data_IF_170299024769
#
_entry.id   IF_170299024769
#
_cell.length_a   1.000
_cell.length_b   1.000
_cell.length_c   1.000
_cell.angle_alpha   90.00
_cell.angle_beta   90.00
_cell.angle_gamma   90.00
#
_symmetry.space_group_name_H-M   'P 1'
#
loop_
_entity.id
_entity.type
_entity.pdbx_description
1 polymer ?
#
# COMPACT_ATOMS: atom_id res chain seq x y z
N UNK A 1 30.58 21.53 0.22
CA UNK A 1 29.85 20.38 0.64
C UNK A 1 29.62 19.88 1.98
N UNK A 2 28.70 20.07 2.41
CA UNK A 2 28.13 20.03 3.93
C UNK A 2 28.46 18.58 4.58
N UNK A 3 29.59 18.43 5.06
CA UNK A 3 29.32 17.22 5.67
C UNK A 3 28.61 16.95 6.68
N UNK A 4 27.87 15.69 6.05
CA UNK A 4 26.71 14.66 6.50
C UNK A 4 27.29 15.06 8.07
N UNK A 5 26.55 15.44 9.17
CA UNK A 5 26.66 14.84 10.98
C UNK A 5 26.73 14.81 10.81
N UNK A 6 27.20 12.95 11.22
CA UNK A 6 27.04 11.81 12.01
C UNK A 6 26.03 11.73 13.06
N UNK A 7 25.16 12.28 13.07
CA UNK A 7 23.87 11.49 13.83
C UNK A 7 23.86 10.45 13.79
N UNK A 8 24.12 9.61 14.90
CA UNK A 8 23.84 8.31 14.42
C UNK A 8 22.15 8.03 14.19
N UNK A 9 20.98 8.41 13.34
CA UNK A 9 19.92 8.09 13.52
C UNK A 9 19.89 6.67 13.77
N UNK A 10 18.68 6.71 14.77
CA UNK A 10 18.19 5.21 14.76
C UNK A 10 17.02 5.54 14.56
N UNK A 11 16.46 4.02 13.76
CA UNK A 11 15.14 4.06 13.28
C UNK A 11 14.38 2.54 14.13
N UNK A 12 13.96 2.55 14.90
CA UNK A 12 12.83 1.05 15.38
C UNK A 12 12.57 0.40 14.21
N UNK A 13 13.34 -0.96 13.96
CA UNK A 13 12.72 -1.84 12.66
C UNK A 13 12.00 -3.06 13.29
N UNK A 14 10.56 -2.55 12.87
CA UNK A 14 9.72 -3.66 12.82
C UNK A 14 10.53 -5.41 12.84
N UNK A 15 10.76 -5.44 11.86
CA UNK A 15 10.88 -6.93 11.56
C UNK A 15 12.14 -7.50 12.43
N UNK A 16 12.89 -6.64 12.99
CA UNK A 16 14.03 -7.28 14.21
C UNK A 16 13.71 -6.79 15.32
N UNK A 17 12.31 -6.05 15.58
CA UNK A 17 11.87 -5.61 17.13
C UNK A 17 12.58 -5.22 17.99
N UNK A 18 14.00 -4.29 17.15
CA UNK A 18 15.10 -3.01 17.91
C UNK A 18 14.94 -1.86 17.31
N UNK A 19 15.75 -1.01 17.79
CA UNK A 19 16.45 0.63 17.03
C UNK A 19 17.57 -0.01 16.21
N UNK A 20 17.89 0.42 15.38
CA UNK A 20 18.85 0.01 14.54
C UNK A 20 19.35 1.66 14.22
N UNK A 21 21.18 1.58 13.62
CA UNK A 21 21.40 2.71 13.26
C UNK A 21 20.59 2.32 11.29
N UNK A 22 20.12 3.96 11.09
CA UNK A 22 19.49 3.84 9.89
C UNK A 22 21.01 4.31 8.93
N UNK A 23 21.10 3.62 7.75
CA UNK A 23 22.05 3.27 6.71
C UNK A 23 21.37 3.25 5.60
N UNK A 24 21.48 4.25 4.97
CA UNK A 24 20.56 4.27 3.11
C UNK A 24 21.52 3.28 2.53
N UNK A 25 20.42 2.60 1.48
CA UNK A 25 21.22 1.76 -0.08
C UNK A 25 22.24 2.58 -0.90
N UNK A 26 21.51 3.74 -0.64
CA UNK A 26 22.59 4.53 -1.55
C UNK A 26 22.92 5.45 -0.50
N UNK A 27 24.22 5.85 -0.32
CA UNK A 27 24.76 6.60 0.27
C UNK A 27 24.09 8.60 -0.07
N UNK A 28 23.70 9.32 1.30
CA UNK A 28 23.26 10.48 0.80
C UNK A 28 21.68 10.74 0.81
N UNK A 29 20.85 9.53 -0.22
CA UNK A 29 19.69 9.19 -0.64
C UNK A 29 18.75 8.68 0.31
N UNK A 30 17.48 8.91 0.41
CA UNK A 30 16.64 7.74 0.90
C UNK A 30 15.03 8.07 0.50
N UNK A 31 14.89 6.17 0.14
CA UNK A 31 14.02 6.38 -0.86
C UNK A 31 12.79 5.49 0.38
N UNK A 32 11.79 6.51 0.29
CA UNK A 32 10.67 6.53 1.40
C UNK A 32 9.24 6.27 0.92
N UNK A 33 8.47 5.19 1.30
CA UNK A 33 7.54 4.88 0.92
C UNK A 33 6.26 4.53 2.40
N UNK A 34 5.19 5.55 1.96
CA UNK A 34 3.67 5.65 3.42
C UNK A 34 2.96 5.11 2.93
N UNK A 35 2.02 4.12 3.04
CA UNK A 35 1.31 4.11 2.67
C UNK A 35 -0.44 5.08 3.18
N UNK A 36 -1.02 5.13 1.83
CA UNK A 36 -1.88 6.38 1.93
C UNK A 36 -3.46 5.82 2.65
N UNK A 37 -4.62 7.13 2.70
CA UNK A 37 -5.61 6.40 2.74
C UNK A 37 -6.08 5.94 1.76
N UNK A 38 -7.37 4.94 2.27
CA UNK A 38 -8.62 4.62 1.33
C UNK A 38 -9.52 5.90 1.29
N UNK A 39 -9.82 6.60 -0.10
CA UNK A 39 -10.52 7.83 -0.14
C UNK A 39 -11.90 8.09 -0.04
N UNK A 40 -12.31 7.27 0.72
CA UNK A 40 -13.90 7.11 0.38
C UNK A 40 -14.45 8.41 1.89
N UNK A 41 -14.23 8.86 2.26
CA UNK A 41 -14.25 9.85 3.49
C UNK A 41 -13.62 10.30 3.85
N UNK A 42 -13.78 11.43 4.39
CA UNK A 42 -12.93 12.61 5.50
C UNK A 42 -12.34 11.90 6.47
N UNK A 43 -10.77 12.76 6.51
CA UNK A 43 -9.87 12.28 7.38
C UNK A 43 -10.43 12.29 8.89
N UNK A 44 -9.29 11.45 10.00
CA UNK A 44 -9.74 11.61 11.43
C UNK A 44 -8.54 11.71 11.65
N UNK A 45 -8.43 11.51 12.83
CA UNK A 45 -7.67 12.08 14.45
C UNK A 45 -6.19 10.94 13.68
N UNK A 46 -6.57 9.41 13.89
CA UNK A 46 -5.69 8.60 13.40
C UNK A 46 -5.01 8.46 11.88
N UNK A 47 -5.68 9.05 10.88
CA UNK A 47 -4.93 9.67 10.33
C UNK A 47 -3.96 10.93 9.99
N UNK A 48 -4.48 11.86 10.94
CA UNK A 48 -3.30 12.92 10.78
C UNK A 48 -2.06 12.84 11.63
N UNK A 49 -2.39 11.79 13.16
CA UNK A 49 -1.62 11.18 13.91
C UNK A 49 -0.40 10.35 12.94
N UNK A 50 -0.86 9.92 11.75
CA UNK A 50 0.61 8.72 11.37
C UNK A 50 1.07 9.55 10.11
N UNK A 51 0.36 10.63 9.46
CA UNK A 51 1.14 11.62 8.39
C UNK A 51 1.81 12.64 9.09
N UNK A 52 1.39 13.49 10.20
CA UNK A 52 2.69 14.17 10.97
C UNK A 52 3.86 13.59 11.54
N UNK A 53 3.59 12.10 11.62
CA UNK A 53 4.58 11.33 12.26
C UNK A 53 5.95 11.30 11.24
N UNK A 54 5.18 10.44 10.19
CA UNK A 54 6.10 10.52 8.87
C UNK A 54 6.47 11.90 8.37
N UNK A 55 5.79 13.05 8.52
CA UNK A 55 6.18 14.15 7.85
C UNK A 55 7.03 14.47 8.95
N UNK A 56 7.49 14.76 10.29
CA UNK A 56 8.34 14.67 10.95
C UNK A 56 9.48 14.46 10.91
N UNK A 57 9.41 12.82 10.44
CA UNK A 57 10.79 11.56 10.22
C UNK A 57 11.03 12.56 8.36
N UNK A 58 10.33 12.56 7.60
CA UNK A 58 10.78 13.41 6.43
C UNK A 58 11.43 14.67 6.31
N UNK A 59 10.96 15.77 7.13
CA UNK A 59 11.64 16.96 7.42
C UNK A 59 12.94 16.07 8.20
N UNK A 60 13.07 15.35 9.04
CA UNK A 60 14.43 15.39 10.14
C UNK A 60 15.57 14.83 8.87
N UNK A 61 15.06 13.86 8.11
CA UNK A 61 15.79 13.07 6.92
C UNK A 61 16.56 13.96 6.24
N UNK A 62 15.63 15.26 5.78
CA UNK A 62 16.39 16.36 4.91
C UNK A 62 16.98 17.24 5.88
N UNK A 63 16.81 17.54 6.98
CA UNK A 63 17.66 18.13 7.77
C UNK A 63 19.10 17.62 8.22
N UNK A 64 19.06 16.26 8.50
CA UNK A 64 20.39 16.01 8.01
C UNK A 64 21.31 15.59 6.85
N UNK A 65 20.31 16.44 5.89
CA UNK A 65 20.83 16.37 4.73
C UNK A 65 21.04 15.27 4.17
N UNK A 66 20.33 14.35 4.11
CA UNK A 66 19.44 13.54 3.17
C UNK A 66 19.43 14.24 1.72
N UNK A 67 19.45 13.63 0.63
CA UNK A 67 18.24 13.62 -0.55
C UNK A 67 17.25 12.74 -0.37
N UNK A 68 15.75 13.32 -0.20
CA UNK A 68 14.97 12.31 0.86
C UNK A 68 13.43 12.29 -1.10
N UNK A 69 13.64 10.85 -1.49
CA UNK A 69 12.68 10.36 -2.32
C UNK A 69 11.17 10.09 -1.57
N UNK A 70 10.42 10.40 -0.91
CA UNK A 70 8.84 10.41 -0.18
C UNK A 70 7.51 9.96 -1.14
N UNK A 71 7.34 9.04 -1.19
CA UNK A 71 6.16 8.44 -1.79
C UNK A 71 4.76 8.14 -0.99
N UNK A 72 3.52 8.64 -1.48
CA UNK A 72 2.44 7.91 -0.64
C UNK A 72 1.31 7.62 -1.76
N UNK A 73 1.00 6.93 -1.75
CA UNK A 73 -0.32 6.61 -2.76
C UNK A 73 -1.56 7.27 -2.33
N UNK A 74 -2.93 7.27 -3.06
CA UNK A 74 -4.27 7.20 -2.58
C UNK A 74 -4.44 5.71 -3.28
N UNK A 75 -5.32 4.87 -2.59
CA UNK A 75 -6.16 3.72 -2.67
C UNK A 75 -7.55 4.41 -2.97
N UNK A 76 -7.83 4.80 -3.91
CA UNK A 76 -8.90 5.77 -4.89
C UNK A 76 -10.09 4.12 -5.93
N UNK A 77 -9.57 3.22 -5.29
CA UNK A 77 -10.21 1.84 -5.74
C UNK A 77 -10.21 0.66 -4.72
N UNK A 78 -11.86 0.46 -3.97
CA UNK A 78 -11.33 -0.18 -3.26
C UNK A 78 -12.94 -0.89 -2.80
N UNK A 79 -13.09 -1.99 -1.74
CA UNK A 79 -15.13 -1.61 -1.48
C UNK A 79 -15.53 -1.32 -0.82
N UNK A 80 -14.70 -0.53 -0.18
CA UNK A 80 -15.32 0.83 0.71
C UNK A 80 -15.51 1.80 0.49
N UNK A 81 -15.08 1.94 -1.04
CA UNK A 81 -15.68 3.53 -1.93
C UNK A 81 -16.47 2.87 -3.01
N UNK A 82 -16.33 1.59 -3.66
CA UNK A 82 -17.53 0.83 -4.25
C UNK A 82 -18.98 1.37 -3.39
N UNK A 83 -18.76 0.49 -2.09
CA UNK A 83 -20.08 0.46 -1.34
C UNK A 83 -20.42 2.10 -1.48
N UNK A 84 -19.58 2.61 -0.81
CA UNK A 84 -19.76 4.61 -0.10
C UNK A 84 -20.55 5.17 -1.65
N UNK A 85 -19.95 4.94 -2.71
CA UNK A 85 -20.59 5.90 -3.87
C UNK A 85 -21.76 4.91 -4.19
N UNK A 86 -22.17 3.52 -3.71
CA UNK A 86 -23.22 3.19 -4.37
C UNK A 86 -24.26 3.89 -3.29
N UNK A 87 -23.81 3.95 -1.72
CA UNK A 87 -24.81 4.17 -1.22
C UNK A 87 -25.38 6.03 -1.24
N UNK A 88 -24.19 6.80 -2.11
CA UNK A 88 -24.55 8.11 -2.69
C UNK A 88 -25.21 8.27 -3.63
N UNK A 89 -25.03 7.09 -4.70
CA UNK A 89 -25.44 7.49 -6.18
C UNK A 89 -24.34 7.72 -6.89
N UNK A 90 -23.04 8.18 -6.11
CA UNK A 90 -22.19 8.89 -7.25
C UNK A 90 -21.15 8.09 -7.94
N UNK A 91 -20.41 8.40 -8.85
CA UNK A 91 -19.33 7.50 -9.68
C UNK A 91 -18.15 7.25 -8.70
N UNK A 92 -17.84 5.98 -8.18
CA UNK A 92 -16.85 5.21 -7.50
C UNK A 92 -15.45 6.05 -7.55
N UNK A 93 -15.08 6.58 -8.68
CA UNK A 93 -13.93 7.91 -8.90
C UNK A 93 -13.97 8.99 -8.69
N UNK A 94 -15.16 9.65 -9.04
CA UNK A 94 -15.62 10.83 -8.63
C UNK A 94 -15.90 11.14 -7.05
N UNK A 95 -16.11 9.80 -6.42
CA UNK A 95 -16.47 9.89 -5.04
C UNK A 95 -14.66 9.63 -4.54
N UNK A 96 -14.37 9.08 -4.67
CA UNK A 96 -12.43 9.20 -4.33
C UNK A 96 -11.68 9.95 -4.87
N UNK A 97 -11.66 10.96 -6.29
CA UNK A 97 -10.93 12.24 -6.29
C UNK A 97 -11.55 13.18 -5.49
N UNK A 98 -12.87 13.30 -4.81
CA UNK A 98 -13.31 14.35 -3.74
C UNK A 98 -12.60 14.40 -2.48
N UNK A 99 -12.66 13.01 -2.04
CA UNK A 99 -11.91 12.90 -0.55
C UNK A 99 -10.33 12.66 -1.12
N UNK A 100 -9.62 12.76 -2.01
CA UNK A 100 -8.25 12.90 -2.38
C UNK A 100 -8.04 13.94 -2.27
N UNK A 101 -8.90 15.31 -2.56
CA UNK A 101 -8.64 16.27 -2.49
C UNK A 101 -8.96 16.79 -1.21
N UNK A 102 -10.05 16.46 -0.40
CA UNK A 102 -10.13 16.50 1.03
C UNK A 102 -9.10 16.61 2.04
N UNK A 103 -8.84 15.30 1.61
CA UNK A 103 -7.51 14.73 2.24
C UNK A 103 -6.10 15.79 2.18
N UNK A 104 -6.07 15.71 0.67
CA UNK A 104 -4.89 16.99 0.81
C UNK A 104 -5.06 18.94 1.69
N UNK A 105 -6.65 19.20 1.43
CA UNK A 105 -6.93 20.18 2.20
C UNK A 105 -6.31 19.75 3.73
N UNK A 106 -6.58 18.47 4.38
CA UNK A 106 -6.44 18.35 5.89
C UNK A 106 -4.91 18.43 5.41
N UNK A 107 -4.17 17.46 4.80
CA UNK A 107 -2.50 17.53 5.28
C UNK A 107 -1.89 18.86 4.97
N UNK A 108 -2.40 19.99 4.14
CA UNK A 108 -1.49 21.22 3.88
C UNK A 108 -2.39 22.30 5.65
N UNK A 109 -3.05 21.97 5.84
CA UNK A 109 -3.83 22.75 6.98
C UNK A 109 -2.67 21.82 8.54
N UNK A 110 -2.24 20.98 8.34
CA UNK A 110 -1.59 20.22 9.04
C UNK A 110 -0.34 20.40 8.73
N UNK A 111 0.23 21.00 8.10
CA UNK A 111 1.22 21.91 7.76
C UNK A 111 1.92 20.26 7.17
N UNK A 112 1.74 19.56 6.72
CA UNK A 112 2.55 18.25 6.25
C UNK A 112 3.37 18.67 4.68
N UNK A 113 4.12 18.02 4.72
CA UNK A 113 5.35 18.53 3.24
C UNK A 113 4.48 17.63 2.56
N UNK A 114 4.25 17.84 1.41
CA UNK A 114 3.84 16.88 0.16
C UNK A 114 4.69 15.86 -0.26
N UNK A 115 4.44 14.89 -0.34
CA UNK A 115 5.15 13.93 -0.62
C UNK A 115 5.49 14.23 -2.36
N UNK A 116 6.93 13.24 -2.69
CA UNK A 116 7.47 13.49 -3.47
C UNK A 116 6.17 12.83 -5.11
N UNK A 117 5.98 11.95 -4.70
CA UNK A 117 5.37 11.54 -5.81
C UNK A 117 3.45 11.07 -4.87
N UNK A 118 2.50 10.80 -5.49
CA UNK A 118 1.62 10.96 -4.71
C UNK A 118 0.40 9.78 -5.77
N UNK A 119 0.99 8.87 -6.14
CA UNK A 119 0.01 7.88 -7.44
C UNK A 119 -1.19 7.06 -6.89
N UNK A 120 -2.08 7.14 -7.99
CA UNK A 120 -3.35 6.32 -7.36
C UNK A 120 -3.31 5.03 -7.45
N UNK A 121 -3.91 4.25 -7.18
CA UNK A 121 -4.70 2.77 -7.48
C UNK A 121 -5.23 2.67 -9.23
N UNK A 122 -6.04 3.87 -9.52
CA UNK A 122 -6.33 3.58 -10.70
C UNK A 122 -5.78 3.75 -11.88
N UNK A 123 -4.84 4.63 -12.03
CA UNK A 123 -3.64 4.66 -13.01
C UNK A 123 -2.46 3.49 -12.63
N UNK A 124 -2.26 2.96 -12.05
CA UNK A 124 -1.32 1.73 -11.91
C UNK A 124 -1.95 0.41 -12.25
N UNK A 125 -2.69 0.39 -13.11
CA UNK A 125 -3.48 -1.00 -13.35
C UNK A 125 -2.21 -1.53 -13.94
N UNK A 126 -1.41 -1.36 -14.96
CA UNK A 126 -0.51 -2.24 -15.69
C UNK A 126 0.35 -2.69 -14.79
N UNK A 127 0.90 -1.88 -13.98
CA UNK A 127 1.58 -1.95 -12.99
C UNK A 127 1.67 -3.54 -12.38
N UNK A 128 0.42 -3.16 -11.35
CA UNK A 128 -0.47 -4.17 -10.74
C UNK A 128 -0.33 -5.31 -11.48
N UNK A 129 -1.20 -5.27 -12.66
CA UNK A 129 -0.86 -6.89 -13.59
C UNK A 129 0.37 -7.24 -13.52
N UNK A 130 1.50 -6.68 -13.99
CA UNK A 130 2.97 -6.98 -14.30
C UNK A 130 3.02 -7.49 -12.82
N UNK A 131 3.15 -7.23 -11.52
CA UNK A 131 3.51 -7.88 -10.43
C UNK A 131 2.64 -8.99 -9.99
N UNK A 132 1.24 -9.19 -10.38
CA UNK A 132 0.31 -10.31 -10.20
C UNK A 132 1.04 -11.81 -11.24
N UNK A 133 1.44 -11.50 -12.60
CA UNK A 133 2.09 -12.16 -13.41
C UNK A 133 3.29 -12.59 -12.71
N UNK A 134 4.15 -11.80 -12.41
CA UNK A 134 5.36 -12.07 -11.89
C UNK A 134 5.38 -13.06 -10.15
N UNK A 135 4.11 -12.72 -9.66
CA UNK A 135 3.90 -14.10 -8.49
C UNK A 135 3.05 -14.93 -9.07
N UNK A 136 2.49 -14.62 -9.46
CA UNK A 136 1.82 -16.43 -10.53
C UNK A 136 2.74 -16.83 -11.37
N UNK A 137 4.09 -16.56 -12.15
CA UNK A 137 5.22 -16.96 -12.74
C UNK A 137 6.09 -17.64 -11.19
N UNK A 138 5.70 -17.42 -10.08
CA UNK A 138 6.95 -18.01 -8.82
C UNK A 138 5.87 -18.82 -8.33
N UNK A 139 5.02 -19.41 -8.60
CA UNK A 139 4.21 -20.42 -8.19
C UNK A 139 3.21 -19.90 -6.73
N UNK A 140 3.31 -18.63 -6.81
CA UNK A 140 3.25 -17.83 -5.50
C UNK A 140 1.90 -17.64 -5.79
N UNK A 141 0.86 -17.96 -6.54
CA UNK A 141 -0.81 -17.36 -6.87
C UNK A 141 -1.29 -18.28 -7.75
N UNK A 142 -2.80 -18.17 -7.62
CA UNK A 142 -3.50 -19.33 -8.51
C UNK A 142 -5.01 -18.39 -8.73
N UNK A 143 -5.46 -18.56 -9.54
CA UNK A 143 -6.39 -18.25 -10.18
C UNK A 143 -8.05 -19.22 -9.40
N UNK A 144 -8.77 -18.29 -9.64
CA UNK A 144 -10.52 -19.15 -9.15
C UNK A 144 -11.35 -18.42 -9.79
N UNK A 145 -12.07 -18.67 -10.87
CA UNK A 145 -12.98 -18.09 -11.18
C UNK A 145 -13.02 -16.86 -11.97
N UNK A 146 -12.13 -16.33 -12.05
CA UNK A 146 -11.44 -15.16 -12.88
C UNK A 146 -10.68 -14.18 -11.41
N UNK A 147 -10.84 -14.55 -10.14
CA UNK A 147 -10.25 -14.10 -8.63
C UNK A 147 -8.85 -14.62 -8.86
N UNK A 148 -8.23 -14.11 -8.67
CA UNK A 148 -6.41 -14.06 -8.41
C UNK A 148 -6.41 -13.98 -6.96
N UNK A 149 -5.80 -15.11 -6.32
CA UNK A 149 -5.01 -15.64 -4.74
C UNK A 149 -3.74 -15.65 -4.72
N UNK A 150 -3.48 -15.29 -3.55
CA UNK A 150 -1.53 -15.52 -3.19
C UNK A 150 -1.56 -16.18 -2.65
N UNK A 151 -0.88 -17.20 -2.45
CA UNK A 151 -0.86 -18.43 -1.90
C UNK A 151 0.19 -18.95 -0.77
N UNK A 152 -0.43 -18.23 0.40
CA UNK A 152 0.74 -18.07 1.72
C UNK A 152 1.19 -18.63 2.21
N UNK A 153 0.93 -20.53 1.69
CA UNK A 153 1.71 -21.76 2.03
C UNK A 153 3.10 -21.94 0.89
N UNK A 154 2.68 -21.07 -0.09
CA UNK A 154 3.61 -21.12 -2.00
C UNK A 154 4.98 -20.02 -0.93
N UNK A 155 4.64 -19.22 0.15
CA UNK A 155 5.45 -18.00 0.57
C UNK A 155 6.00 -18.72 2.23
N UNK A 156 7.48 -19.34 2.17
CA UNK A 156 7.47 -19.97 3.63
C UNK A 156 7.84 -18.88 4.38
N UNK A 157 7.99 -17.23 4.01
CA UNK A 157 8.65 -16.48 4.68
C UNK A 157 7.31 -15.71 5.51
N UNK A 158 6.10 -16.01 5.12
CA UNK A 158 4.81 -15.21 5.62
C UNK A 158 4.73 -15.18 6.84
N UNK A 159 4.33 -13.44 7.35
CA UNK A 159 3.90 -13.34 8.96
C UNK A 159 5.18 -12.87 9.51
N UNK A 160 6.57 -13.12 8.67
CA UNK A 160 7.93 -12.35 9.16
C UNK A 160 8.01 -11.45 10.43
N UNK A 161 7.36 -9.92 9.42
CA UNK A 161 7.13 -8.89 9.75
C UNK A 161 6.18 -8.93 11.28
N UNK A 162 5.54 -9.33 11.21
CA UNK A 162 4.23 -9.20 12.00
C UNK A 162 4.93 -9.73 13.29
N UNK A 163 6.20 -11.08 13.27
CA UNK A 163 6.20 -11.88 14.39
C UNK A 163 4.93 -12.93 14.48
N UNK A 164 3.95 -13.45 13.95
CA UNK A 164 2.83 -14.21 13.80
C UNK A 164 2.82 -15.47 13.42
N UNK A 165 2.55 -16.24 13.95
CA UNK A 165 2.47 -17.47 13.15
C UNK A 165 1.18 -17.83 12.05
N UNK A 166 1.69 -18.53 11.26
CA UNK A 166 0.35 -18.88 10.24
C UNK A 166 -0.88 -18.98 11.16
N UNK A 167 -0.20 -19.92 12.00
CA UNK A 167 -1.58 -20.93 12.95
C UNK A 167 -2.25 -20.15 13.75
N UNK A 168 -1.92 -18.98 14.23
CA UNK A 168 -2.04 -17.41 15.13
C UNK A 168 -3.37 -16.35 14.08
N UNK A 169 -3.29 -16.90 13.03
CA UNK A 169 -4.09 -16.25 12.19
C UNK A 169 -5.33 -16.83 12.38
N UNK A 170 -6.38 -16.59 12.75
CA UNK A 170 -7.81 -16.97 12.79
C UNK A 170 -8.24 -16.35 11.53
N UNK A 171 -7.98 -17.26 10.77
CA UNK A 171 -9.25 -17.33 9.51
C UNK A 171 -10.59 -16.89 9.88
N UNK A 172 -11.50 -16.05 9.32
CA UNK A 172 -12.52 -15.53 9.94
C UNK A 172 -12.76 -14.33 10.41
N UNK A 173 -11.93 -13.42 11.53
CA UNK A 173 -12.49 -12.33 12.27
C UNK A 173 -13.05 -10.65 11.54
N UNK A 174 -12.55 -11.23 9.94
CA UNK A 174 -12.93 -9.99 9.33
C UNK A 174 -13.80 -9.85 8.40
N UNK A 175 -13.74 -11.30 7.49
CA UNK A 175 -14.54 -11.37 6.10
C UNK A 175 -14.54 -12.65 6.11
N UNK A 176 -16.34 -13.43 5.46
CA UNK A 176 -16.83 -14.50 5.00
C UNK A 176 -15.38 -15.27 3.97
N UNK A 177 -15.27 -16.63 4.83
CA UNK A 177 -14.56 -17.18 4.65
C UNK A 177 -14.89 -17.55 3.38
N UNK A 178 -14.42 -17.12 2.03
CA UNK A 178 -14.12 -17.89 0.62
C UNK A 178 -14.01 -19.83 0.79
N UNK A 179 -14.93 -20.22 0.88
CA UNK A 179 -14.70 -21.88 0.30
C UNK A 179 -13.87 -22.68 -1.16
N UNK A 180 -13.62 -21.08 -2.01
CA UNK A 180 -13.07 -21.48 -3.21
C UNK A 180 -11.32 -21.38 -2.62
N UNK A 181 -11.34 -20.82 -1.79
CA UNK A 181 -9.85 -20.92 -1.31
C UNK A 181 -9.29 -21.84 -1.20
N UNK A 182 -7.68 -22.43 -1.15
CA UNK A 182 -6.81 -23.30 -0.86
C UNK A 182 -6.47 -23.31 0.67
N UNK A 183 -6.43 -21.97 0.72
CA UNK A 183 -6.11 -21.57 2.32
C UNK A 183 -6.74 -20.61 2.53
N UNK A 184 -7.55 -21.01 3.56
CA UNK A 184 -8.25 -19.92 4.57
C UNK A 184 -7.98 -18.38 4.36
N UNK A 185 -6.45 -17.92 4.55
CA UNK A 185 -5.39 -17.12 4.81
C UNK A 185 -5.07 -16.39 3.61
N UNK A 186 -5.23 -17.33 2.15
CA UNK A 186 -4.92 -16.50 0.83
C UNK A 186 -5.95 -15.37 0.96
N UNK A 187 -4.95 -14.57 0.41
CA UNK A 187 -5.72 -13.27 -0.01
C UNK A 187 -5.86 -12.92 -1.44
N UNK A 188 -6.78 -11.96 -2.03
CA UNK A 188 -6.99 -11.39 -3.35
C UNK A 188 -5.73 -10.69 -3.33
N UNK A 189 -5.06 -10.69 -4.77
CA UNK A 189 -3.95 -10.10 -5.80
C UNK A 189 -5.08 -9.12 -6.42
N UNK A 190 -6.28 -10.27 -7.22
CA UNK A 190 -7.03 -9.70 -8.41
C UNK A 190 -8.71 -10.51 -7.85
N UNK A 191 -9.72 -9.28 -8.30
CA UNK A 191 -10.72 -9.84 -7.99
C UNK A 191 -11.64 -9.35 -8.71
N UNK A 192 -12.54 -10.26 -9.44
CA UNK A 192 -13.76 -10.88 -10.20
C UNK A 192 -14.46 -9.73 -9.75
N UNK A 193 -14.81 -8.81 -11.17
CA UNK A 193 -15.60 -7.83 -10.98
C UNK A 193 -17.49 -8.15 -10.84
N UNK A 194 -18.32 -8.16 -10.02
CA UNK A 194 -19.48 -8.42 -9.81
C UNK A 194 -20.28 -7.35 -11.12
N UNK A 195 -21.34 -7.60 -11.43
CA UNK A 195 -22.21 -6.88 -12.23
C UNK A 195 -22.54 -5.57 -12.02
N UNK A 196 -22.08 -4.17 -12.73
CA UNK A 196 -22.28 -2.92 -12.38
C UNK A 196 -21.27 -1.99 -11.51
N UNK A 197 -19.98 -3.20 -10.85
CA UNK A 197 -19.07 -2.69 -10.06
C UNK A 197 -17.87 -2.15 -11.33
N UNK A 198 -17.14 -0.68 -10.71
CA UNK A 198 -15.94 -0.44 -11.56
C UNK A 198 -15.06 -1.65 -11.67
N UNK A 199 -14.30 -2.11 -12.71
CA UNK A 199 -14.04 -2.84 -13.48
C UNK A 199 -12.62 -2.53 -14.35
N UNK A 200 -11.72 -3.34 -14.68
CA UNK A 200 -10.70 -3.04 -15.53
C UNK A 200 -10.20 -4.09 -16.19
N UNK A 201 -9.77 -4.18 -17.66
CA UNK A 201 -9.57 -5.09 -18.61
C UNK A 201 -8.32 -6.08 -18.05
N UNK A 202 -8.85 -7.85 -17.49
CA UNK A 202 -7.43 -8.11 -17.01
C UNK A 202 -7.05 -9.75 -17.99
N UNK A 203 -5.87 -10.37 -17.85
CA UNK A 203 -5.84 -11.97 -18.57
C UNK A 203 -6.70 -12.55 -17.66
N UNK A 204 -6.94 -12.25 -16.49
CA UNK A 204 -8.29 -13.31 -15.92
C UNK A 204 -9.65 -12.83 -16.03
N UNK A 205 -10.03 -12.05 -16.95
CA UNK A 205 -11.50 -11.28 -17.21
C UNK A 205 -11.04 -9.83 -16.19
N UNK A 206 -12.65 -9.16 -16.45
CA UNK A 206 -12.73 -8.18 -16.04
C UNK A 206 -12.52 -8.24 -14.36
N UNK A 207 -11.89 -6.91 -14.13
CA UNK A 207 -12.00 -7.22 -12.59
C UNK A 207 -11.31 -6.28 -11.62
N UNK A 208 -10.91 -5.80 -10.59
CA UNK A 208 -9.63 -4.72 -9.79
C UNK A 208 -8.51 -5.83 -8.91
N UNK A 209 -7.71 -4.59 -8.65
CA UNK A 209 -7.20 -5.09 -7.43
C UNK A 209 -7.49 -5.49 -6.35
N UNK A 210 -6.75 -6.55 -5.52
CA UNK A 210 -6.73 -6.84 -4.02
C UNK A 210 -5.68 -5.44 -3.39
N UNK A 211 -6.39 -4.88 -2.18
CA UNK A 211 -5.83 -4.53 -1.61
C UNK A 211 -4.03 -3.98 -1.41
N UNK A 212 -3.87 -5.30 -1.25
CA UNK A 212 -2.13 -5.44 -0.87
C UNK A 212 -1.09 -5.59 -2.19
N UNK A 213 -1.72 -5.83 -3.45
CA UNK A 213 -1.15 -5.79 -4.24
C UNK A 213 -0.54 -4.28 -5.13
N UNK A 214 -1.61 -3.40 -4.57
CA UNK A 214 -1.49 -1.83 -5.17
C UNK A 214 -0.04 -1.45 -4.63
N UNK A 215 0.15 -1.39 -3.47
CA UNK A 215 1.48 -0.62 -2.94
C UNK A 215 2.35 -1.39 -3.10
N UNK A 216 2.79 -2.68 -3.50
CA UNK A 216 3.87 -3.33 -4.24
C UNK A 216 4.25 -2.84 -5.30
N UNK A 217 3.00 -3.13 -6.27
CA UNK A 217 3.17 -2.40 -7.58
C UNK A 217 3.67 -0.72 -7.66
N UNK A 218 2.84 -0.02 -7.16
CA UNK A 218 3.51 1.34 -6.88
C UNK A 218 4.31 1.69 -6.29
N UNK A 219 4.96 1.22 -4.95
CA UNK A 219 6.43 1.61 -4.45
C UNK A 219 7.57 0.98 -5.45
N UNK A 220 7.49 -0.22 -5.56
CA UNK A 220 8.39 -0.80 -6.76
C UNK A 220 8.78 0.43 -7.76
N UNK A 221 7.47 0.74 -8.47
CA UNK A 221 7.62 1.67 -9.49
C UNK A 221 8.15 2.93 -9.53
N UNK A 222 7.98 3.52 -8.29
CA UNK A 222 8.65 4.78 -7.90
C UNK A 222 9.69 4.70 -7.09
N UNK A 223 10.23 3.88 -6.49
CA UNK A 223 11.41 3.15 -5.60
C UNK A 223 12.36 2.24 -6.07
N UNK A 224 11.67 1.27 -6.13
CA UNK A 224 12.40 0.10 -6.91
C UNK A 224 11.77 -1.47 -6.19
N UNK A 225 12.23 -2.38 -6.48
CA UNK A 225 12.02 -3.54 -5.56
C UNK A 225 12.40 -3.51 -4.32
N UNK A 226 13.46 -2.60 -4.08
CA UNK A 226 14.21 -2.94 -2.54
C UNK A 226 14.31 -1.04 -1.89
N UNK A 227 13.92 -0.68 -0.92
CA UNK A 227 14.16 0.49 -0.78
C UNK A 227 13.89 0.40 0.53
N UNK A 228 14.35 2.06 1.16
CA UNK A 228 15.12 2.21 2.46
C UNK A 228 13.67 2.38 3.87
N UNK A 229 12.75 2.64 3.58
CA UNK A 229 11.73 2.89 4.30
C UNK A 229 10.40 2.55 3.69
#
# INVERSE_FOLDING_TARGET
>A
MAEVRESELQIYNTMTKQKEKFKPIVPGKVSMYVCGVTSYDFSHIGHARAYVAFDVLFRYLKHLGYEVKYVRNFTDVDDKIIKRASEVGEDPLKLSGRFCEEFLTDMADLQCLPPNEQPRVSDHMDQIRDVIQKIINNDCAYTVDGDVYFSVDNFPNYGRLSGRKLEDNRAGERIAVDSRKRNPTDFALWKAAKQGEISWASPWGPGRPGWHIECSAMSATYLTETFDI
#
